data_IF_886405722136
#
_entry.id   IF_886405722136
#
_cell.length_a   1.000
_cell.length_b   1.000
_cell.length_c   1.000
_cell.angle_alpha   90.00
_cell.angle_beta   90.00
_cell.angle_gamma   90.00
#
_symmetry.space_group_name_H-M   'P 1'
#
loop_
_entity.id
_entity.type
_entity.pdbx_description
1 polymer ?
#
# COMPACT_ATOMS: atom_id res chain seq x y z
N UNK A 1 11.53 6.32 -21.13
CA UNK A 1 10.84 5.60 -20.26
C UNK A 1 9.42 5.65 -20.21
N UNK A 2 8.72 4.24 -20.58
CA UNK A 2 7.20 4.26 -20.97
C UNK A 2 6.78 4.69 -19.47
N UNK A 3 5.19 4.97 -19.59
CA UNK A 3 4.70 5.21 -18.11
C UNK A 3 4.28 3.89 -17.22
N UNK A 4 3.99 2.53 -17.96
CA UNK A 4 4.00 1.25 -17.66
C UNK A 4 5.07 0.91 -16.89
N UNK A 5 6.55 1.23 -16.85
CA UNK A 5 7.87 0.99 -16.79
C UNK A 5 8.27 2.32 -15.44
N UNK A 6 7.61 2.94 -15.47
CA UNK A 6 8.05 4.12 -14.55
C UNK A 6 6.91 3.83 -13.34
N UNK A 7 5.39 3.33 -13.41
CA UNK A 7 4.85 2.53 -12.33
C UNK A 7 5.21 1.33 -12.22
N UNK A 8 5.87 0.23 -12.95
CA UNK A 8 6.96 -0.68 -12.45
C UNK A 8 7.88 -0.61 -11.15
N UNK A 9 8.36 0.22 -11.76
CA UNK A 9 9.83 1.22 -10.94
C UNK A 9 9.51 1.86 -9.26
N UNK A 10 8.11 1.92 -9.51
CA UNK A 10 7.63 3.04 -8.40
C UNK A 10 6.77 2.04 -7.81
N UNK A 11 6.14 0.45 -7.67
CA UNK A 11 4.97 0.44 -7.75
C UNK A 11 5.52 0.29 -5.84
N UNK A 12 6.65 -0.11 -5.43
CA UNK A 12 7.26 -0.07 -4.00
C UNK A 12 6.58 0.87 -2.89
N UNK A 13 7.08 1.87 -3.57
CA UNK A 13 6.62 3.30 -2.71
C UNK A 13 5.29 4.10 -3.08
N UNK A 14 4.85 3.84 -4.14
CA UNK A 14 3.34 3.87 -4.09
C UNK A 14 2.53 2.75 -3.33
N UNK A 15 2.74 2.27 -3.13
CA UNK A 15 2.06 1.10 -2.68
C UNK A 15 2.15 1.28 -0.79
N UNK A 16 3.74 1.77 -0.66
CA UNK A 16 4.28 1.93 0.61
C UNK A 16 3.54 3.30 1.01
N UNK A 17 3.25 4.04 0.14
CA UNK A 17 2.47 5.50 0.77
C UNK A 17 0.93 5.07 0.87
N UNK A 18 0.43 4.75 -0.01
CA UNK A 18 -1.48 4.11 0.02
C UNK A 18 -1.40 3.52 1.08
N UNK A 19 -0.48 2.20 2.47
CA UNK A 19 -0.58 2.43 3.26
C UNK A 19 -0.54 2.91 4.24
N UNK A 20 0.11 3.83 4.09
CA UNK A 20 -0.01 4.77 5.18
C UNK A 20 -0.90 5.78 5.42
N UNK A 21 -1.28 6.35 4.38
CA UNK A 21 -2.65 6.73 3.76
C UNK A 21 -3.61 6.01 4.35
N UNK A 22 -4.02 4.42 4.26
CA UNK A 22 -5.45 3.53 4.62
C UNK A 22 -4.88 3.65 6.34
N UNK A 23 -3.69 3.52 7.24
CA UNK A 23 -3.18 3.80 8.30
C UNK A 23 -4.21 4.88 9.13
N UNK A 24 -3.84 5.93 8.23
CA UNK A 24 -4.38 7.44 8.81
C UNK A 24 -6.19 7.18 8.59
N UNK A 25 -7.08 6.88 7.80
CA UNK A 25 -8.22 6.74 7.67
C UNK A 25 -8.82 5.58 8.72
N UNK A 26 -7.95 4.49 8.51
CA UNK A 26 -8.09 3.58 10.24
C UNK A 26 -8.25 4.58 11.34
N UNK A 27 -6.76 5.11 11.47
CA UNK A 27 -7.12 5.77 12.82
C UNK A 27 -8.50 7.20 12.86
N UNK A 28 -8.56 7.42 12.03
CA UNK A 28 -9.97 8.38 11.68
C UNK A 28 -11.17 8.07 12.18
N UNK A 29 -11.45 6.93 11.75
CA UNK A 29 -12.49 5.82 12.09
C UNK A 29 -12.56 5.48 13.16
N UNK A 30 -11.50 4.73 13.83
CA UNK A 30 -11.79 5.13 15.24
C UNK A 30 -11.86 6.02 16.16
N UNK A 31 -10.78 7.25 15.71
CA UNK A 31 -11.50 8.22 16.86
C UNK A 31 -12.34 9.40 16.64
N UNK A 32 -13.43 8.61 15.65
CA UNK A 32 -14.49 9.60 15.24
C UNK A 32 -15.72 8.59 15.72
N UNK A 33 -15.37 7.18 16.05
CA UNK A 33 -16.25 6.23 16.17
C UNK A 33 -17.03 5.71 14.98
N UNK A 34 -16.44 5.83 13.96
CA UNK A 34 -17.63 5.63 12.57
C UNK A 34 -16.94 4.43 12.33
N UNK A 35 -17.65 2.93 11.99
CA UNK A 35 -17.14 2.06 12.25
C UNK A 35 -17.30 1.57 10.61
N UNK A 36 -17.62 2.24 9.75
CA UNK A 36 -17.64 2.14 7.94
C UNK A 36 -15.86 2.60 8.01
N UNK A 37 -15.76 3.91 8.09
CA UNK A 37 -14.37 4.19 7.76
C UNK A 37 -13.16 3.54 8.53
N UNK A 38 -13.31 2.94 9.66
CA UNK A 38 -12.46 2.69 10.46
C UNK A 38 -12.16 0.59 9.37
N UNK A 39 -13.93 0.23 9.40
CA UNK A 39 -13.28 -1.19 8.71
C UNK A 39 -12.94 -1.07 6.96
N UNK A 40 -13.18 0.17 6.69
CA UNK A 40 -12.57 0.16 5.04
C UNK A 40 -11.11 0.91 4.85
N UNK A 41 -10.55 1.76 6.13
CA UNK A 41 -8.71 2.07 6.39
C UNK A 41 -8.09 0.26 6.44
N UNK A 42 -8.75 -0.58 7.35
CA UNK A 42 -8.09 -1.46 7.33
C UNK A 42 -8.13 -2.32 6.49
N UNK A 43 -9.34 -2.57 5.76
CA UNK A 43 -9.00 -3.57 4.56
C UNK A 43 -8.38 -3.26 3.38
N UNK A 44 -8.41 -1.41 3.47
CA UNK A 44 -6.98 -1.08 2.52
C UNK A 44 -5.52 -1.07 3.19
N UNK A 45 -5.12 -1.02 4.18
CA UNK A 45 -4.23 -1.86 5.31
C UNK A 45 -3.81 -3.12 4.95
N UNK A 46 -4.54 -3.90 4.76
CA UNK A 46 -4.67 -5.07 4.54
C UNK A 46 -4.09 -5.38 3.08
N UNK A 47 -4.26 -4.34 2.08
CA UNK A 47 -4.54 -4.93 0.81
C UNK A 47 -3.16 -4.37 0.02
N UNK A 48 -2.41 -3.02 0.95
CA UNK A 48 -1.28 -2.35 0.79
C UNK A 48 -0.24 -3.06 1.33
N UNK A 49 -0.65 -3.87 2.33
CA UNK A 49 0.62 -3.92 3.18
C UNK A 49 0.89 -5.44 2.38
N UNK A 50 0.05 -6.20 1.97
CA UNK A 50 0.29 -7.44 0.85
C UNK A 50 0.90 -6.99 -0.16
N UNK A 51 0.65 -5.88 -1.17
CA UNK A 51 1.30 -5.01 -2.20
C UNK A 51 2.50 -4.80 -2.14
N UNK A 52 2.73 -4.16 -1.43
CA UNK A 52 3.64 -3.46 -0.81
C UNK A 52 5.17 -4.85 -0.63
N UNK A 53 4.81 -5.60 0.41
CA UNK A 53 5.92 -6.96 0.25
C UNK A 53 5.83 -7.56 -0.71
N UNK A 54 4.66 -7.79 -1.73
CA UNK A 54 4.77 -8.36 -2.81
C UNK A 54 5.72 -7.62 -3.91
N UNK A 55 5.49 -5.97 -3.89
CA UNK A 55 6.82 -5.04 -4.72
C UNK A 55 8.48 -5.57 -4.08
N UNK A 56 8.03 -5.76 -2.75
CA UNK A 56 9.25 -5.80 -2.56
C UNK A 56 10.29 -6.91 -2.72
N UNK A 57 9.40 -8.14 -2.93
CA UNK A 57 10.17 -9.35 -2.66
C UNK A 57 10.30 -9.60 -4.32
N UNK A 58 9.52 -8.96 -5.31
CA UNK A 58 9.48 -8.77 -6.69
C UNK A 58 11.31 -8.28 -7.01
N UNK A 59 11.28 -6.77 -6.23
CA UNK A 59 12.51 -5.80 -6.58
C UNK A 59 13.85 -6.71 -6.26
N UNK A 60 13.91 -7.34 -4.76
CA UNK A 60 14.92 -7.69 -4.15
C UNK A 60 15.44 -9.19 -4.34
N UNK A 61 14.19 -10.15 -5.00
CA UNK A 61 14.23 -11.67 -5.09
C UNK A 61 14.20 -11.57 -6.15
N UNK A 62 13.94 -10.52 -7.18
CA UNK A 62 14.51 -10.94 -8.63
C UNK A 62 16.24 -10.47 -8.66
N UNK A 63 17.15 -11.43 -8.11
CA UNK A 63 18.34 -10.86 -8.19
C UNK A 63 18.94 -10.66 -9.63
N UNK A 64 19.88 -9.49 -9.87
CA UNK A 64 20.48 -9.31 -11.12
C UNK A 64 20.34 -10.60 -12.08
N UNK A 65 19.68 -10.08 -13.27
CA UNK A 65 19.65 -10.72 -14.49
C UNK A 65 20.99 -10.13 -15.26
#
# INVERSE_FOLDING_TARGET
MSAKEWLKSNEFKINAVLLVASLLIAIIGFVFNIGMIAGLGVLACIFFITYTIYGYVRVNGLGPE
#
